data_IF_840003111589
#
_entry.id   IF_840003111589
#
_cell.length_a   1.000
_cell.length_b   1.000
_cell.length_c   1.000
_cell.angle_alpha   90.00
_cell.angle_beta   90.00
_cell.angle_gamma   90.00
#
_symmetry.space_group_name_H-M   'P 1'
#
loop_
_entity.id
_entity.type
_entity.pdbx_description
1 polymer ?
#
# COMPACT_ATOMS: atom_id res chain seq x y z
N UNK A 1 -2.08 13.87 15.87
CA UNK A 1 -0.40 13.73 15.37
C UNK A 1 -0.08 14.88 15.25
N UNK A 2 0.71 15.29 15.73
CA UNK A 2 1.76 16.44 15.70
C UNK A 2 3.47 15.86 14.82
N UNK A 3 4.01 16.99 14.73
CA UNK A 3 5.51 16.35 14.65
C UNK A 3 6.04 16.18 15.83
N UNK A 4 5.92 16.53 16.85
CA UNK A 4 6.27 16.67 18.07
C UNK A 4 5.95 14.94 18.17
N UNK A 5 4.97 14.50 18.26
CA UNK A 5 4.53 13.47 18.20
C UNK A 5 5.27 12.44 17.81
N UNK A 6 5.54 12.90 16.45
CA UNK A 6 6.79 11.70 15.73
C UNK A 6 8.02 11.61 16.15
N UNK A 7 8.50 12.79 16.64
CA UNK A 7 9.81 13.12 16.74
C UNK A 7 10.37 12.53 18.42
N UNK A 8 9.50 11.92 18.96
CA UNK A 8 9.05 11.13 20.07
C UNK A 8 8.95 10.14 19.62
N UNK A 9 8.48 9.05 18.37
CA UNK A 9 8.69 7.77 18.26
C UNK A 9 9.96 7.34 17.93
N UNK A 10 10.56 6.34 19.24
CA UNK A 10 11.96 5.57 18.83
C UNK A 10 12.32 4.77 17.39
N UNK A 11 12.85 5.60 16.68
CA UNK A 11 13.07 4.49 15.57
C UNK A 11 14.42 3.36 16.10
N UNK A 12 14.13 1.98 15.99
CA UNK A 12 14.70 0.92 16.85
C UNK A 12 14.99 0.56 15.25
N UNK A 13 14.74 0.86 13.90
CA UNK A 13 15.21 -0.02 12.53
C UNK A 13 15.75 0.33 12.13
N UNK A 14 16.35 1.69 11.77
CA UNK A 14 17.10 2.22 11.18
C UNK A 14 18.74 2.59 11.78
N UNK A 15 20.04 2.35 11.53
CA UNK A 15 20.50 2.75 12.24
C UNK A 15 21.82 2.44 10.97
N UNK A 16 23.10 3.30 11.27
CA UNK A 16 24.66 3.54 10.62
C UNK A 16 24.68 2.14 10.65
N UNK A 17 24.94 1.44 11.68
CA UNK A 17 25.82 0.37 12.44
C UNK A 17 25.20 -0.99 11.58
N UNK A 18 24.00 -1.18 11.04
CA UNK A 18 22.88 -1.82 10.39
C UNK A 18 23.17 -1.55 8.69
N UNK A 19 23.44 -0.39 8.28
CA UNK A 19 24.07 -0.20 7.14
C UNK A 19 25.19 -0.92 6.53
N UNK A 20 26.45 -0.34 7.56
CA UNK A 20 27.59 -0.89 7.44
C UNK A 20 27.70 -2.58 7.49
N UNK A 21 27.08 -3.26 8.14
CA UNK A 21 26.74 -4.80 8.21
C UNK A 21 26.08 -5.09 7.03
N UNK A 22 25.43 -4.42 6.21
CA UNK A 22 24.45 -5.12 5.55
C UNK A 22 25.31 -4.74 3.89
N UNK A 23 26.11 -3.26 3.82
CA UNK A 23 26.97 -3.22 2.85
C UNK A 23 28.74 -4.13 2.79
N UNK A 24 29.03 -4.43 3.98
CA UNK A 24 30.32 -4.61 4.01
C UNK A 24 30.41 -5.66 3.71
N UNK A 25 29.77 -7.06 4.35
CA UNK A 25 29.81 -8.39 3.96
C UNK A 25 29.72 -8.68 2.42
N UNK A 26 28.58 -8.34 1.63
CA UNK A 26 28.65 -8.31 0.58
C UNK A 26 29.68 -7.67 -0.71
N UNK A 27 30.58 -6.52 -0.33
CA UNK A 27 31.56 -5.73 -0.91
C UNK A 27 33.14 -6.53 -0.51
N UNK A 28 33.41 -7.29 0.68
CA UNK A 28 34.23 -7.76 0.90
C UNK A 28 34.16 -9.33 0.08
N UNK A 29 33.14 -9.63 0.63
CA UNK A 29 32.97 -11.03 0.07
C UNK A 29 33.10 -11.13 -2.15
N UNK A 30 33.04 -9.89 -2.96
CA UNK A 30 32.88 -9.70 -4.02
C UNK A 30 34.19 -8.99 -4.54
N UNK A 31 35.13 -8.80 -3.73
CA UNK A 31 36.34 -8.61 -3.65
C UNK A 31 37.11 -9.50 -3.21
N UNK A 32 37.19 -10.53 -2.35
CA UNK A 32 37.56 -11.96 -2.55
C UNK A 32 37.47 -12.70 -3.42
N UNK A 33 35.97 -12.56 -4.17
CA UNK A 33 35.63 -13.72 -5.33
C UNK A 33 36.96 -12.85 -6.14
N UNK A 34 36.81 -11.68 -6.40
CA UNK A 34 37.66 -11.16 -8.31
C UNK A 34 39.09 -10.76 -7.62
N UNK A 35 39.55 -10.72 -6.63
CA UNK A 35 41.27 -11.09 -6.28
C UNK A 35 41.97 -12.55 -6.41
N UNK A 36 40.92 -13.46 -6.34
CA UNK A 36 41.22 -14.81 -6.31
C UNK A 36 40.97 -15.51 -7.76
N UNK A 37 40.59 -15.23 -8.66
CA UNK A 37 39.81 -15.44 -10.00
C UNK A 37 39.89 -14.53 -11.48
N UNK A 38 39.66 -13.22 -11.21
CA UNK A 38 39.60 -12.87 -12.19
C UNK A 38 39.84 -11.24 -12.21
N UNK A 39 41.18 -10.88 -11.59
CA UNK A 39 42.00 -9.52 -11.80
C UNK A 39 42.97 -9.89 -13.00
N UNK A 40 42.36 -9.12 -13.82
CA UNK A 40 43.34 -8.53 -14.92
C UNK A 40 43.73 -7.68 -14.48
N UNK A 41 45.41 -7.54 -14.72
CA UNK A 41 46.52 -6.62 -14.46
C UNK A 41 47.24 -5.14 -14.77
N UNK A 42 45.74 -5.18 -15.91
CA UNK A 42 45.86 -4.09 -16.78
C UNK A 42 45.02 -3.04 -16.55
N UNK A 43 45.38 -1.54 -17.71
CA UNK A 43 44.85 -0.34 -17.09
C UNK A 43 43.24 -0.15 -17.56
N UNK A 44 42.95 -1.24 -18.41
CA UNK A 44 41.32 -1.25 -18.67
C UNK A 44 40.60 -1.80 -17.74
N UNK A 45 41.15 -2.65 -17.08
CA UNK A 45 40.73 -3.55 -15.98
C UNK A 45 40.44 -2.29 -14.56
N UNK A 46 41.59 -1.68 -14.32
CA UNK A 46 41.44 -0.61 -13.62
C UNK A 46 40.38 0.45 -13.85
N UNK A 47 40.31 1.02 -15.05
CA UNK A 47 39.34 1.67 -15.57
C UNK A 47 37.59 1.32 -14.98
N UNK A 48 37.70 -0.13 -15.36
CA UNK A 48 36.29 -0.73 -15.00
C UNK A 48 35.90 -0.75 -13.47
N UNK A 49 37.16 -0.85 -12.94
CA UNK A 49 37.14 -0.83 -11.28
C UNK A 49 36.72 0.81 -10.64
N UNK A 50 37.36 1.66 -11.43
CA UNK A 50 37.16 3.63 -10.79
C UNK A 50 35.57 3.60 -11.37
N UNK A 51 35.12 3.21 -12.95
CA UNK A 51 33.46 3.39 -13.22
C UNK A 51 32.42 2.47 -12.47
N UNK A 52 32.62 1.06 -11.98
CA UNK A 52 32.02 0.52 -11.53
C UNK A 52 32.02 1.35 -9.77
N UNK A 53 33.07 1.78 -9.34
CA UNK A 53 32.82 2.21 -8.09
C UNK A 53 31.91 3.86 -8.42
N UNK A 54 31.81 4.39 -9.23
CA UNK A 54 31.62 5.56 -9.49
C UNK A 54 30.04 5.41 -9.42
N UNK A 55 29.54 4.60 -10.07
CA UNK A 55 28.35 3.46 -10.53
C UNK A 55 27.76 3.15 -9.39
N UNK A 56 28.22 2.35 -8.28
CA UNK A 56 28.15 1.82 -7.45
C UNK A 56 27.54 3.00 -6.07
N UNK A 57 28.61 4.33 -5.94
CA UNK A 57 28.31 5.50 -5.05
C UNK A 57 27.25 6.30 -5.33
N UNK A 58 27.22 6.26 -7.03
CA UNK A 58 25.37 6.98 -7.71
C UNK A 58 24.51 6.25 -7.22
N UNK A 59 24.28 4.36 -6.94
CA UNK A 59 23.45 3.63 -6.71
C UNK A 59 22.70 4.15 -5.33
N UNK A 60 23.65 3.84 -4.25
CA UNK A 60 23.93 3.90 -2.70
C UNK A 60 22.94 5.56 -3.05
N UNK A 61 24.09 6.51 -3.38
CA UNK A 61 23.09 7.96 -2.68
C UNK A 61 22.05 8.00 -3.36
N UNK A 62 21.55 7.67 -4.42
CA UNK A 62 20.20 7.31 -4.98
C UNK A 62 19.32 6.94 -4.66
N UNK A 63 19.11 5.53 -3.63
CA UNK A 63 18.78 4.98 -2.72
C UNK A 63 18.64 5.16 -1.19
N UNK A 64 19.27 5.97 -0.40
CA UNK A 64 19.50 6.66 0.56
C UNK A 64 18.66 8.20 0.01
N UNK A 65 18.68 9.09 -0.93
CA UNK A 65 18.00 10.11 -1.33
C UNK A 65 16.11 9.55 -1.38
N UNK A 66 15.98 8.63 -1.99
CA UNK A 66 14.78 8.22 -1.58
C UNK A 66 14.38 7.83 -0.64
N UNK A 67 15.02 7.26 0.03
CA UNK A 67 14.69 6.60 1.95
C UNK A 67 14.05 7.84 2.12
N UNK A 68 15.34 8.98 2.65
CA UNK A 68 15.05 10.07 2.95
C UNK A 68 13.74 10.94 2.49
N UNK A 69 13.57 11.17 1.35
CA UNK A 69 12.25 11.71 0.69
C UNK A 69 11.10 10.73 0.85
N UNK A 70 11.08 9.74 0.83
CA UNK A 70 9.97 8.81 1.51
C UNK A 70 9.51 8.96 2.81
N UNK A 71 10.47 9.41 3.87
CA UNK A 71 10.32 9.51 5.30
C UNK A 71 10.12 11.27 4.95
N UNK A 72 10.58 12.00 4.64
CA UNK A 72 9.58 13.67 4.70
C UNK A 72 8.88 13.30 4.38
N UNK A 73 7.92 12.52 3.39
CA UNK A 73 6.45 12.52 2.51
C UNK A 73 6.01 12.06 3.71
N UNK A 74 6.39 11.13 4.23
CA UNK A 74 5.06 10.38 5.38
C UNK A 74 5.25 11.19 6.62
N UNK A 75 6.09 12.12 6.88
CA UNK A 75 6.22 13.13 8.20
C UNK A 75 5.12 14.15 7.88
N UNK A 76 5.17 14.82 6.62
CA UNK A 76 4.48 16.09 6.51
C UNK A 76 3.12 15.23 5.83
N UNK A 77 2.80 14.26 5.33
CA UNK A 77 1.60 13.90 5.48
C UNK A 77 0.38 13.14 6.44
N UNK A 78 1.28 12.56 7.19
CA UNK A 78 0.94 12.26 8.54
C UNK A 78 0.27 13.09 9.59
N UNK A 79 0.95 14.30 9.35
CA UNK A 79 0.40 15.70 10.13
C UNK A 79 -0.20 16.45 8.86
N UNK A 80 -0.02 16.39 7.87
CA UNK A 80 -1.06 17.66 7.20
C UNK A 80 -2.66 17.06 6.81
N UNK A 81 -2.72 15.45 6.46
CA UNK A 81 -3.96 14.77 6.35
C UNK A 81 -4.51 13.96 7.75
N UNK A 82 -4.09 14.12 8.84
CA UNK A 82 -4.47 13.85 10.26
C UNK A 82 -5.78 13.62 10.51
N UNK A 83 -6.34 14.74 9.75
CA UNK A 83 -7.64 14.92 10.15
C UNK A 83 -8.86 13.64 9.29
N UNK A 84 -8.89 13.47 7.94
CA UNK A 84 -8.56 12.78 7.02
C UNK A 84 -8.41 11.06 7.04
N UNK A 85 -9.66 10.35 7.14
CA UNK A 85 -9.52 8.56 7.25
C UNK A 85 -9.36 8.25 5.77
N UNK A 86 -8.08 7.38 5.84
CA UNK A 86 -8.13 6.67 4.71
C UNK A 86 -8.54 5.28 4.90
N UNK A 87 -9.21 4.51 3.90
CA UNK A 87 -9.99 2.84 4.09
C UNK A 87 -9.53 2.49 2.63
N UNK A 88 -8.51 1.38 2.83
CA UNK A 88 -8.12 0.73 1.86
C UNK A 88 -9.45 -0.07 1.34
N UNK A 89 -10.16 -0.26 0.06
CA UNK A 89 -11.31 -1.07 -0.39
C UNK A 89 -10.52 -2.34 -1.47
N UNK A 90 -10.19 -3.67 -0.44
CA UNK A 90 -10.06 -5.08 -1.29
C UNK A 90 -9.34 -4.69 -2.55
N UNK A 91 -9.68 -5.66 -3.56
CA UNK A 91 -8.92 -6.41 -4.95
C UNK A 91 -7.56 -7.08 -4.19
N UNK A 92 -6.50 -6.23 -3.83
CA UNK A 92 -5.17 -6.46 -2.90
C UNK A 92 -4.80 -5.57 -1.48
N UNK A 93 -3.60 -5.96 -1.45
CA UNK A 93 -3.04 -5.02 -0.17
C UNK A 93 -2.27 -4.08 -0.62
N UNK A 94 -2.23 -3.46 -2.11
CA UNK A 94 -1.82 -1.84 -2.39
C UNK A 94 -2.31 -0.73 -2.18
N UNK A 95 -3.60 -0.59 -1.54
CA UNK A 95 -4.05 0.44 -0.94
C UNK A 95 -3.34 0.57 0.12
N UNK A 96 -3.54 -0.17 0.82
CA UNK A 96 -3.11 -0.37 2.26
C UNK A 96 -1.75 0.04 2.21
N UNK A 97 -1.16 -0.70 2.03
CA UNK A 97 0.68 -0.78 1.17
C UNK A 97 1.10 0.94 1.18
N UNK A 98 0.34 1.17 -0.09
CA UNK A 98 1.02 2.54 -0.22
C UNK A 98 0.14 3.60 0.62
N UNK A 99 -1.22 3.37 1.05
CA UNK A 99 -1.01 4.74 2.41
C UNK A 99 -0.07 5.00 3.14
N UNK A 100 -0.13 4.09 3.79
CA UNK A 100 0.86 3.79 5.14
C UNK A 100 2.59 3.78 4.68
N UNK A 101 2.51 3.66 3.45
CA UNK A 101 4.42 4.18 2.76
C UNK A 101 4.36 5.12 2.86
N UNK A 102 3.92 6.11 2.33
CA UNK A 102 3.69 7.36 1.97
C UNK A 102 2.57 8.39 2.92
N UNK A 103 2.24 7.73 4.21
CA UNK A 103 1.75 8.23 5.39
C UNK A 103 0.19 9.11 5.01
N UNK A 104 -0.20 8.50 4.19
CA UNK A 104 -1.43 9.53 4.51
C UNK A 104 -2.54 8.37 5.53
N UNK A 105 -1.87 7.18 5.67
CA UNK A 105 -2.70 6.18 6.55
C UNK A 105 -1.43 6.20 7.22
N UNK A 106 -2.08 5.93 9.09
CA UNK A 106 -0.68 5.58 9.67
C UNK A 106 -0.37 4.04 9.93
N UNK A 107 0.60 3.56 10.31
CA UNK A 107 0.74 2.25 10.53
C UNK A 107 0.33 1.78 11.67
N UNK A 108 0.17 0.40 11.96
CA UNK A 108 -0.42 -0.07 13.15
C UNK A 108 0.35 0.18 14.34
N UNK A 109 1.88 0.66 14.47
CA UNK A 109 2.46 0.85 15.71
C UNK A 109 2.19 1.91 16.07
N UNK A 110 1.23 3.08 15.10
CA UNK A 110 1.15 4.37 15.72
C UNK A 110 -0.85 4.36 16.04
N UNK A 111 -1.48 3.08 16.62
CA UNK A 111 -2.00 2.81 17.04
C UNK A 111 -3.52 2.56 15.45
N UNK A 112 -3.27 2.84 14.84
CA UNK A 112 -4.27 2.53 13.21
C UNK A 112 -4.73 1.17 13.85
N UNK A 113 -6.12 1.53 13.35
CA UNK A 113 -7.14 0.24 13.27
C UNK A 113 -7.04 -0.72 12.38
N UNK A 114 -7.13 -1.56 12.32
CA UNK A 114 -7.21 -2.33 11.05
C UNK A 114 -8.92 -2.51 10.43
N UNK A 115 -9.28 -2.51 9.33
CA UNK A 115 -10.25 -2.97 8.56
C UNK A 115 -10.43 -4.32 7.96
N UNK A 116 -11.56 -4.61 7.72
CA UNK A 116 -11.92 -5.82 6.88
C UNK A 116 -10.83 -6.48 5.38
N UNK A 117 -10.38 -5.24 5.02
CA UNK A 117 -10.18 -5.35 3.70
C UNK A 117 -9.06 -4.88 3.88
N UNK A 118 -8.28 -4.88 4.72
CA UNK A 118 -6.65 -4.02 5.22
C UNK A 118 -6.15 -6.01 4.62
N UNK A 119 -5.16 -5.45 4.18
CA UNK A 119 -4.45 -6.48 3.83
C UNK A 119 -5.05 -7.82 3.82
N UNK A 120 -5.92 -7.97 2.78
CA UNK A 120 -6.36 -9.49 2.17
C UNK A 120 -6.92 -8.91 1.03
N UNK A 121 -7.08 -10.22 -0.05
CA UNK A 121 -7.95 -10.39 -1.36
C UNK A 121 -9.38 -10.02 -1.31
N UNK A 122 -9.79 -9.19 -1.81
CA UNK A 122 -11.62 -9.25 -2.01
C UNK A 122 -11.65 -8.34 -3.11
N UNK A 123 -12.41 -9.50 -3.90
CA UNK A 123 -13.36 -8.85 -5.57
C UNK A 123 -13.87 -7.96 -5.38
N UNK A 124 -13.95 -6.71 -6.00
CA UNK A 124 -14.78 -5.77 -5.80
C UNK A 124 -16.32 -5.80 -5.55
N UNK A 125 -16.80 -7.12 -6.12
CA UNK A 125 -18.34 -8.09 -6.15
C UNK A 125 -18.57 -8.55 -4.62
N UNK A 126 -17.48 -8.86 -3.94
CA UNK A 126 -17.37 -9.47 -2.67
C UNK A 126 -17.49 -8.10 -1.99
N UNK A 127 -16.49 -7.32 -1.90
CA UNK A 127 -16.51 -6.28 -1.14
C UNK A 127 -17.93 -5.44 -0.93
N UNK A 128 -18.54 -5.54 -2.02
CA UNK A 128 -19.87 -4.60 -2.35
C UNK A 128 -21.07 -5.57 -1.15
N UNK A 129 -21.02 -7.18 -1.94
CA UNK A 129 -21.41 -7.86 -0.74
C UNK A 129 -21.37 -7.71 0.08
N UNK A 130 -20.25 -7.62 1.10
CA UNK A 130 -19.72 -7.93 2.64
C UNK A 130 -20.68 -6.85 3.12
N UNK A 131 -20.42 -5.31 2.77
CA UNK A 131 -20.71 -4.05 2.96
C UNK A 131 -22.07 -4.15 3.11
N UNK A 132 -23.05 -4.78 2.03
CA UNK A 132 -24.64 -4.73 1.75
C UNK A 132 -25.04 -5.93 2.92
N UNK A 133 -24.43 -6.86 3.23
CA UNK A 133 -24.36 -7.91 4.45
C UNK A 133 -24.21 -7.38 5.91
N UNK A 134 -23.66 -6.44 5.47
CA UNK A 134 -23.05 -5.84 7.44
C UNK A 134 -22.13 -6.75 7.94
N UNK A 135 -21.16 -7.62 7.00
CA UNK A 135 -20.35 -7.95 7.35
C UNK A 135 -20.73 -9.45 7.65
N UNK A 136 -22.11 -9.78 7.43
CA UNK A 136 -22.61 -10.95 7.84
C UNK A 136 -21.57 -12.26 7.43
N UNK A 137 -21.12 -12.53 5.58
CA UNK A 137 -20.33 -13.12 5.14
C UNK A 137 -19.24 -13.51 5.58
N UNK A 138 -18.50 -13.01 6.73
CA UNK A 138 -17.24 -13.52 7.71
C UNK A 138 -17.79 -14.74 8.44
N UNK A 139 -19.00 -14.68 9.31
CA UNK A 139 -19.05 -15.35 10.06
C UNK A 139 -20.50 -16.93 9.17
N UNK A 140 -20.67 -16.91 8.29
CA UNK A 140 -21.08 -18.07 8.10
C UNK A 140 -20.26 -19.48 7.49
N UNK A 141 -21.15 -20.50 6.79
CA UNK A 141 -20.18 -21.82 6.73
C UNK A 141 -18.85 -21.98 5.60
N UNK A 142 -18.86 -21.13 5.00
CA UNK A 142 -18.27 -20.38 3.98
C UNK A 142 -16.95 -20.63 3.83
N UNK A 143 -16.27 -20.39 4.74
CA UNK A 143 -14.60 -20.00 5.65
C UNK A 143 -14.12 -21.71 5.29
N UNK A 144 -12.88 -21.91 4.81
CA UNK A 144 -12.09 -22.50 4.54
C UNK A 144 -10.73 -22.62 4.54
N UNK A 145 -10.11 -23.56 5.46
CA UNK A 145 -8.57 -23.21 5.21
C UNK A 145 -8.20 -23.93 4.16
N UNK A 146 -7.22 -23.32 3.77
CA UNK A 146 -6.65 -23.64 2.37
C UNK A 146 -5.17 -23.95 2.86
N UNK A 147 -4.59 -25.37 2.97
CA UNK A 147 -3.39 -26.16 3.40
C UNK A 147 -2.20 -25.61 2.80
N UNK A 148 -2.51 -25.63 1.64
CA UNK A 148 -1.02 -25.00 -0.02
C UNK A 148 -1.11 -24.27 0.06
N UNK A 149 -2.04 -22.68 0.41
CA UNK A 149 -1.88 -21.58 0.70
C UNK A 149 -1.79 -21.15 2.01
N UNK A 150 -1.76 -22.14 3.04
CA UNK A 150 -1.37 -21.82 4.33
C UNK A 150 -2.42 -20.59 5.00
N UNK A 151 -3.71 -20.32 4.32
CA UNK A 151 -4.45 -19.31 5.38
C UNK A 151 -6.04 -19.64 4.78
N UNK A 152 -7.01 -19.26 5.82
CA UNK A 152 -8.09 -19.39 4.74
C UNK A 152 -9.06 -18.61 3.93
N UNK A 153 -9.40 -18.97 3.40
CA UNK A 153 -10.57 -18.51 2.07
C UNK A 153 -11.72 -18.48 2.58
N UNK A 154 -12.63 -18.00 1.46
CA UNK A 154 -14.16 -17.61 1.27
C UNK A 154 -14.35 -18.65 0.12
N UNK A 155 -14.63 -19.39 -0.13
CA UNK A 155 -14.94 -19.93 -1.54
C UNK A 155 -16.11 -19.56 -2.09
N UNK A 156 -16.97 -19.37 -1.64
CA UNK A 156 -18.54 -18.44 -2.02
C UNK A 156 -18.46 -16.68 -2.26
N UNK A 157 -17.02 -16.15 -1.83
CA UNK A 157 -17.09 -14.63 -2.15
C UNK A 157 -15.66 -14.47 -3.05
N UNK A 158 -14.88 -15.45 -3.26
CA UNK A 158 -13.37 -15.83 -3.65
C UNK A 158 -12.55 -14.68 -2.97
N UNK A 159 -12.55 -14.68 -1.82
CA UNK A 159 -11.89 -13.93 -0.72
C UNK A 159 -10.58 -14.87 -0.26
N UNK A 160 -9.48 -14.43 -0.22
CA UNK A 160 -8.19 -14.95 0.36
C UNK A 160 -8.16 -13.75 1.66
N UNK A 161 -7.23 -14.67 2.43
CA UNK A 161 -7.26 -13.98 3.59
C UNK A 161 -5.54 -14.21 4.05
N UNK A 162 -4.74 -13.94 3.14
CA UNK A 162 -3.33 -14.13 2.60
C UNK A 162 -2.46 -13.54 3.82
N UNK A 163 -3.24 -12.71 4.80
CA UNK A 163 -1.91 -12.27 5.75
C UNK A 163 -2.14 -12.99 7.57
N UNK A 164 -3.67 -13.73 6.84
CA UNK A 164 -3.62 -14.43 8.50
C UNK A 164 -3.48 -16.20 8.37
N UNK A 165 -2.05 -16.01 8.30
CA UNK A 165 -1.46 -17.67 7.84
C UNK A 165 -1.24 -18.51 9.33
N UNK A 166 -1.57 -19.52 8.90
CA UNK A 166 -1.15 -20.97 9.91
C UNK A 166 -2.57 -21.74 10.54
N UNK A 167 -2.42 -22.71 10.52
CA UNK A 167 -3.68 -23.37 11.06
C UNK A 167 -4.29 -23.22 12.24
N UNK A 168 -3.96 -22.30 13.28
CA UNK A 168 -4.66 -21.56 14.42
C UNK A 168 -5.89 -20.79 13.97
N UNK A 169 -6.01 -20.37 12.66
CA UNK A 169 -7.07 -19.67 12.21
C UNK A 169 -8.09 -20.30 11.50
N UNK A 170 -7.81 -21.71 11.29
CA UNK A 170 -8.95 -22.54 11.47
C UNK A 170 -9.30 -23.35 12.99
N UNK A 171 -8.61 -23.33 13.51
CA UNK A 171 -9.09 -24.14 15.36
C UNK A 171 -10.47 -23.40 15.42
N UNK A 172 -11.04 -24.49 15.83
CA UNK A 172 -12.42 -23.90 16.87
C UNK A 172 -13.18 -23.39 15.72
N UNK A 173 -13.94 -24.15 14.92
CA UNK A 173 -14.58 -23.49 13.88
C UNK A 173 -14.27 -22.02 13.48
N UNK A 174 -13.07 -21.60 13.33
CA UNK A 174 -12.64 -20.02 12.89
C UNK A 174 -12.51 -19.22 14.20
N UNK A 175 -12.92 -19.70 15.27
CA UNK A 175 -12.89 -18.66 16.10
C UNK A 175 -12.52 -17.34 16.48
N UNK A 176 -10.59 -17.93 16.20
CA UNK A 176 -10.03 -16.35 16.44
C UNK A 176 -9.90 -15.45 14.68
N UNK A 177 -10.45 -15.98 13.80
CA UNK A 177 -10.67 -15.48 12.02
C UNK A 177 -11.93 -14.39 12.88
N UNK A 178 -12.81 -15.23 13.17
CA UNK A 178 -14.44 -14.64 13.24
C UNK A 178 -14.42 -13.30 14.53
N UNK A 179 -13.44 -13.88 15.05
CA UNK A 179 -13.62 -12.66 16.62
C UNK A 179 -12.71 -11.76 15.88
N UNK A 180 -11.83 -11.65 15.05
CA UNK A 180 -10.61 -10.89 14.40
C UNK A 180 -11.39 -9.39 13.27
N UNK A 181 -12.59 -10.43 12.31
CA UNK A 181 -13.17 -10.08 11.69
C UNK A 181 -14.10 -8.98 12.34
N UNK A 182 -14.46 -9.99 13.32
CA UNK A 182 -16.03 -8.82 14.17
C UNK A 182 -15.22 -7.22 14.62
N UNK A 183 -14.52 -7.60 15.15
CA UNK A 183 -13.28 -6.08 15.36
C UNK A 183 -13.19 -5.52 14.28
N UNK A 184 -12.55 -5.59 13.34
CA UNK A 184 -12.57 -5.39 12.16
C UNK A 184 -13.73 -4.93 11.43
N UNK A 185 -14.65 -5.18 11.42
CA UNK A 185 -16.33 -5.28 10.77
C UNK A 185 -16.82 -3.61 11.94
N UNK A 186 -16.25 -3.75 13.77
CA UNK A 186 -16.70 -2.58 14.03
C UNK A 186 -15.78 -1.53 13.89
N UNK A 187 -14.69 -1.69 13.50
CA UNK A 187 -13.60 -0.43 12.94
C UNK A 187 -14.35 0.33 12.06
N UNK A 188 -14.61 -0.69 10.91
CA UNK A 188 -15.09 -0.14 9.98
C UNK A 188 -16.38 0.96 9.63
N UNK A 189 -17.77 0.13 10.55
CA UNK A 189 -18.72 0.58 10.93
C UNK A 189 -18.58 2.09 12.06
N UNK A 190 -17.66 2.24 12.51
CA UNK A 190 -17.13 3.33 13.53
C UNK A 190 -16.67 4.42 12.70
N UNK A 191 -16.04 4.08 11.67
CA UNK A 191 -15.35 4.96 10.16
C UNK A 191 -16.30 5.62 9.90
N UNK A 192 -17.66 4.94 9.34
CA UNK A 192 -18.81 5.03 8.33
C UNK A 192 -19.71 6.13 9.04
N UNK A 193 -19.93 6.02 10.64
CA UNK A 193 -20.68 6.74 11.05
C UNK A 193 -19.59 8.24 11.54
N UNK A 194 -18.37 7.84 11.57
CA UNK A 194 -17.57 9.28 11.89
C UNK A 194 -17.67 10.41 10.89
N UNK A 195 -18.08 11.27 11.47
CA UNK A 195 -18.38 12.81 10.53
C UNK A 195 -17.12 13.47 9.76
N UNK A 196 -15.56 12.58 10.11
CA UNK A 196 -14.26 13.34 9.73
C UNK A 196 -14.74 13.16 7.91
N UNK A 197 -13.73 13.63 7.50
CA UNK A 197 -13.52 13.15 6.08
C UNK A 197 -13.14 12.30 5.56
N UNK A 198 -13.46 11.32 5.11
CA UNK A 198 -12.94 9.97 4.30
C UNK A 198 -12.44 10.05 3.02
N UNK A 199 -11.68 8.95 2.29
CA UNK A 199 -11.20 9.08 1.27
C UNK A 199 -10.65 7.12 1.38
N UNK A 200 -11.94 6.87 0.56
CA UNK A 200 -12.03 5.53 -0.22
C UNK A 200 -11.22 5.08 -1.34
N UNK A 201 -9.89 4.02 -1.05
CA UNK A 201 -9.50 3.96 -2.08
C UNK A 201 -9.61 2.36 -2.63
N UNK A 202 -10.00 2.14 -3.89
CA UNK A 202 -9.95 0.65 -4.84
C UNK A 202 -8.77 0.40 -5.51
N UNK A 203 -8.07 -0.21 -5.23
CA UNK A 203 -6.87 -0.99 -6.44
C UNK A 203 -7.69 -1.80 -7.99
N UNK A 204 -7.60 -1.60 -8.99
CA UNK A 204 -7.96 -2.68 -9.85
C UNK A 204 -6.45 -2.67 -10.89
N UNK A 205 -6.37 -3.84 -11.80
CA UNK A 205 -6.09 -3.77 -12.95
C UNK A 205 -6.96 -3.88 -14.12
N UNK A 206 -8.11 -4.29 -13.87
CA UNK A 206 -9.01 -4.23 -14.59
C UNK A 206 -10.06 -2.91 -15.50
N UNK A 207 -10.23 -3.41 -16.12
CA UNK A 207 -11.23 -1.82 -16.98
C UNK A 207 -12.86 -2.15 -16.35
N UNK A 208 -13.13 -3.48 -15.52
CA UNK A 208 -14.47 -4.12 -15.20
C UNK A 208 -14.97 -3.00 -14.76
N UNK A 209 -15.99 -1.96 -14.98
CA UNK A 209 -16.29 -0.61 -13.94
C UNK A 209 -17.69 -1.17 -13.11
N UNK A 210 -18.67 -2.35 -13.38
CA UNK A 210 -19.62 -2.62 -12.83
C UNK A 210 -20.18 -2.71 -11.34
N UNK A 211 -18.84 -3.64 -11.14
CA UNK A 211 -18.45 -4.11 -9.57
C UNK A 211 -17.80 -3.17 -8.65
N UNK A 212 -16.87 -2.21 -9.50
CA UNK A 212 -16.47 -0.89 -9.03
C UNK A 212 -17.63 -0.49 -8.21
N UNK A 213 -18.28 -0.04 -9.88
CA UNK A 213 -19.88 0.94 -9.34
C UNK A 213 -20.69 0.58 -8.15
N UNK A 214 -21.13 -1.18 -8.28
CA UNK A 214 -21.65 -1.50 -7.47
C UNK A 214 -21.07 -1.10 -5.62
N UNK A 215 -19.64 -1.55 -5.86
CA UNK A 215 -19.24 -1.23 -4.31
C UNK A 215 -19.15 0.11 -4.18
N UNK A 216 -18.80 1.47 -4.37
CA UNK A 216 -19.19 2.82 -4.69
C UNK A 216 -20.00 3.27 -3.93
N UNK A 217 -21.32 2.38 -4.36
CA UNK A 217 -22.69 2.38 -4.28
C UNK A 217 -22.74 2.44 -2.43
N UNK A 218 -22.04 0.98 -2.59
CA UNK A 218 -22.63 0.51 -0.71
C UNK A 218 -22.17 1.34 -0.10
N UNK A 219 -20.23 2.09 -0.37
CA UNK A 219 -19.71 3.27 0.40
C UNK A 219 -20.66 4.48 0.28
N UNK A 220 -20.65 5.27 -0.26
CA UNK A 220 -21.87 5.85 -0.67
C UNK A 220 -23.30 5.56 0.50
N UNK A 221 -23.91 4.61 0.45
CA UNK A 221 -25.18 4.16 1.13
C UNK A 221 -24.85 4.43 2.62
N UNK A 222 -23.35 3.91 3.12
CA UNK A 222 -22.94 4.04 4.18
C UNK A 222 -22.99 5.02 5.08
N UNK A 223 -22.04 5.75 4.00
CA UNK A 223 -21.84 7.06 4.58
C UNK A 223 -22.85 8.21 4.62
N UNK A 224 -23.79 8.27 3.70
CA UNK A 224 -24.97 9.41 3.51
C UNK A 224 -24.44 10.58 2.93
N UNK A 225 -24.77 11.47 3.24
CA UNK A 225 -23.83 12.82 2.99
C UNK A 225 -22.63 13.56 3.93
N UNK A 226 -21.98 12.52 4.54
CA UNK A 226 -21.13 12.65 5.11
C UNK A 226 -19.35 12.93 3.92
N UNK A 227 -18.51 13.86 4.36
CA UNK A 227 -17.66 13.95 3.58
C UNK A 227 -17.02 13.11 3.23
N UNK A 228 -16.99 12.68 1.74
CA UNK A 228 -16.56 11.51 1.38
C UNK A 228 -15.92 11.70 -0.11
N UNK A 229 -14.82 11.24 -0.32
CA UNK A 229 -13.83 10.98 -1.71
C UNK A 229 -13.42 9.32 -1.91
N UNK A 230 -14.45 9.00 -2.82
CA UNK A 230 -14.08 7.84 -3.17
C UNK A 230 -13.11 7.73 -5.04
N UNK A 231 -11.70 6.91 -4.66
CA UNK A 231 -10.85 6.84 -5.36
C UNK A 231 -10.78 5.65 -5.70
N UNK A 232 -10.37 5.21 -7.29
CA UNK A 232 -10.11 4.04 -8.20
C UNK A 232 -8.53 4.40 -8.60
N UNK A 233 -8.13 3.40 -8.11
CA UNK A 233 -6.92 3.44 -8.43
C UNK A 233 -6.76 2.40 -9.76
N UNK A 234 -6.43 2.80 -11.40
CA UNK A 234 -6.51 1.53 -12.45
C UNK A 234 -5.20 1.87 -12.52
N UNK A 235 -4.48 0.58 -12.36
CA UNK A 235 -3.18 0.36 -12.73
C UNK A 235 -2.71 -0.92 -13.86
N UNK A 236 -3.20 -0.19 -15.22
CA UNK A 236 -3.10 -1.03 -16.43
C UNK A 236 -1.44 -1.59 -16.20
N UNK A 237 -1.16 -2.91 -16.91
CA UNK A 237 -0.31 -3.54 -17.54
C UNK A 237 0.84 -2.39 -18.19
N UNK A 238 1.78 -2.67 -18.16
CA UNK A 238 3.30 -1.75 -18.66
C UNK A 238 3.25 -2.47 -20.21
N UNK A 239 3.58 -0.95 -20.63
CA UNK A 239 2.90 -0.53 -22.42
C UNK A 239 1.59 -1.10 -22.71
N UNK A 240 1.06 -1.72 -22.18
CA UNK A 240 -0.38 -1.43 -22.77
C UNK A 240 -1.23 -0.13 -22.80
N UNK A 241 -2.22 -0.01 -23.62
CA UNK A 241 -3.21 1.00 -24.04
C UNK A 241 -4.39 1.12 -22.79
N UNK A 242 -4.37 1.91 -22.02
CA UNK A 242 -5.10 1.73 -21.32
C UNK A 242 -6.76 2.40 -21.32
N UNK A 243 -7.77 1.31 -21.73
CA UNK A 243 -8.71 1.60 -21.83
C UNK A 243 -8.98 3.17 -20.70
N UNK A 244 -9.92 4.33 -20.51
CA UNK A 244 -10.77 5.31 -19.83
C UNK A 244 -11.12 4.51 -19.50
N UNK A 245 -11.08 3.93 -17.58
CA UNK A 245 -12.39 3.02 -16.90
C UNK A 245 -13.78 4.17 -16.47
N UNK A 246 -14.97 4.10 -16.79
CA UNK A 246 -15.73 5.11 -16.30
C UNK A 246 -16.58 4.48 -15.72
N UNK A 247 -16.69 5.33 -14.66
CA UNK A 247 -17.04 5.64 -13.37
C UNK A 247 -17.98 6.31 -13.22
N UNK A 248 -18.94 6.37 -12.01
CA UNK A 248 -19.73 7.53 -11.84
C UNK A 248 -19.20 8.51 -11.85
N UNK A 249 -19.45 10.10 -11.71
CA UNK A 249 -18.86 11.42 -12.28
C UNK A 249 -17.97 11.79 -10.90
N UNK A 250 -18.77 11.40 -9.55
CA UNK A 250 -17.79 11.48 -8.53
C UNK A 250 -17.09 10.83 -8.00
N UNK A 251 -17.02 9.79 -8.27
CA UNK A 251 -15.32 8.43 -8.57
C UNK A 251 -14.14 9.17 -9.30
N UNK A 252 -13.14 9.30 -8.31
CA UNK A 252 -12.03 10.08 -9.10
C UNK A 252 -11.32 8.99 -9.69
N UNK A 253 -10.67 8.51 -10.91
CA UNK A 253 -9.95 7.34 -11.76
C UNK A 253 -8.85 8.28 -11.62
N UNK A 254 -7.68 7.34 -11.07
CA UNK A 254 -6.20 7.57 -10.85
C UNK A 254 -5.82 6.52 -11.72
N UNK A 255 -5.26 6.85 -13.50
CA UNK A 255 -4.81 5.80 -13.74
C UNK A 255 -3.36 5.92 -14.07
N UNK A 256 -2.24 4.80 -13.38
CA UNK A 256 -0.96 4.85 -13.78
C UNK A 256 -0.65 3.44 -14.37
N UNK A 257 0.13 3.31 -15.33
CA UNK A 257 0.01 1.96 -15.88
C UNK A 257 1.82 1.52 -14.77
N UNK A 258 1.81 0.40 -14.59
CA UNK A 258 3.24 -0.44 -13.90
C UNK A 258 4.39 0.36 -14.93
N UNK A 259 5.34 0.47 -14.23
CA UNK A 259 6.89 0.97 -14.45
C UNK A 259 7.35 0.03 -15.23
N UNK A 260 6.82 -0.92 -15.42
CA UNK A 260 8.05 -2.10 -16.28
C UNK A 260 7.24 -3.86 -16.14
N UNK A 261 7.43 -4.12 -17.31
CA UNK A 261 6.86 -5.23 -17.80
C UNK A 261 7.35 -6.41 -16.14
N UNK A 262 6.31 -6.83 -15.42
CA UNK A 262 6.70 -7.83 -14.32
C UNK A 262 7.23 -7.19 -13.55
N UNK A 263 6.53 -5.84 -13.19
CA UNK A 263 6.46 -5.18 -11.99
C UNK A 263 5.64 -5.63 -10.92
N UNK A 264 6.05 -5.72 -9.77
CA UNK A 264 5.52 -6.32 -8.57
C UNK A 264 5.41 -5.55 -7.11
N UNK A 265 4.21 -5.08 -7.29
CA UNK A 265 3.99 -3.89 -6.32
C UNK A 265 4.88 -4.34 -4.82
N UNK A 266 4.60 -5.20 -4.41
CA UNK A 266 5.38 -6.02 -2.76
C UNK A 266 6.64 -6.50 -3.21
N UNK A 267 7.19 -6.65 -4.23
CA UNK A 267 8.18 -6.83 -4.39
C UNK A 267 9.55 -5.79 -4.04
N UNK A 268 10.22 -6.08 -2.80
CA UNK A 268 11.03 -4.66 -2.38
C UNK A 268 11.95 -4.03 -3.42
N UNK A 269 12.41 -5.13 -3.92
CA UNK A 269 13.36 -4.64 -5.61
C UNK A 269 12.69 -4.16 -6.30
N UNK A 270 11.54 -4.19 -6.39
CA UNK A 270 10.98 -3.73 -7.62
C UNK A 270 10.15 -2.55 -7.12
N UNK A 271 9.42 -2.26 -5.60
CA UNK A 271 8.96 -1.19 -5.15
C UNK A 271 9.87 -0.32 -4.72
N UNK A 272 11.22 -0.30 -4.19
CA UNK A 272 12.14 0.42 -3.42
C UNK A 272 13.67 0.77 -5.00
N UNK A 273 13.34 0.70 -6.03
CA UNK A 273 13.74 0.83 -7.42
C UNK A 273 13.49 2.21 -8.01
N UNK A 274 14.16 2.79 -8.31
CA UNK A 274 14.12 4.32 -8.79
C UNK A 274 12.57 4.57 -9.73
N UNK A 275 12.41 3.17 -10.31
CA UNK A 275 11.11 3.38 -11.20
C UNK A 275 9.86 3.13 -9.87
N UNK A 276 10.17 2.22 -9.38
CA UNK A 276 8.76 2.01 -8.35
C UNK A 276 8.42 2.96 -7.26
N UNK A 277 9.42 3.84 -6.92
CA UNK A 277 9.19 4.83 -6.15
C UNK A 277 8.79 5.99 -6.75
N UNK A 278 9.03 6.26 -8.20
CA UNK A 278 8.78 7.04 -8.91
C UNK A 278 6.92 6.57 -9.37
N UNK A 279 6.91 5.37 -9.73
CA UNK A 279 5.09 5.43 -10.06
C UNK A 279 4.21 5.17 -8.78
N UNK A 280 5.25 5.11 -7.20
CA UNK A 280 4.71 5.59 -5.85
C UNK A 280 4.05 7.30 -5.95
N UNK A 281 4.88 7.54 -5.85
CA UNK A 281 4.98 9.09 -6.58
C UNK A 281 4.17 9.81 -6.83
N UNK A 282 3.86 9.65 -8.39
CA UNK A 282 3.01 9.84 -8.75
C UNK A 282 1.37 9.56 -8.67
N UNK A 283 1.21 8.34 -8.24
CA UNK A 283 0.02 8.05 -7.30
C UNK A 283 -0.26 8.92 -6.26
N UNK A 284 0.25 9.02 -5.12
CA UNK A 284 0.35 9.94 -4.65
C UNK A 284 0.27 10.95 -4.31
N UNK A 285 0.76 11.90 -5.50
CA UNK A 285 0.53 13.04 -5.94
C UNK A 285 -0.44 13.25 -6.77
N UNK A 286 -1.37 12.04 -7.44
CA UNK A 286 -2.84 12.42 -7.82
C UNK A 286 -3.57 12.73 -6.74
N UNK A 287 -3.37 11.79 -5.67
CA UNK A 287 -4.52 11.79 -4.42
C UNK A 287 -3.97 12.84 -3.59
N UNK A 288 -2.79 13.42 -3.53
CA UNK A 288 -2.91 14.97 -3.08
C UNK A 288 -3.72 15.65 -3.65
N UNK A 289 -3.46 15.71 -5.38
CA UNK A 289 -4.14 17.24 -5.86
C UNK A 289 -5.78 16.71 -5.91
N UNK A 290 -6.18 15.59 -5.65
CA UNK A 290 -7.68 15.50 -5.84
C UNK A 290 -7.91 15.58 -4.05
N UNK A 291 -7.29 15.49 -3.52
CA UNK A 291 -7.61 15.98 -1.53
C UNK A 291 -7.98 16.86 -1.60
N UNK A 292 -6.49 17.69 -2.12
CA UNK A 292 -6.85 19.39 -2.43
C UNK A 292 -7.96 20.47 -3.10
N UNK A 293 -8.74 19.74 -3.78
CA UNK A 293 -9.79 19.80 -5.20
C UNK A 293 -10.75 20.07 -3.23
N UNK A 294 -10.96 18.59 -2.65
CA UNK A 294 -11.98 18.52 -2.20
C UNK A 294 -11.99 19.62 -0.89
N UNK A 295 -10.90 19.87 -0.56
CA UNK A 295 -10.88 20.79 0.65
C UNK A 295 -11.35 20.42 2.05
N UNK A 296 -12.31 20.33 2.26
CA UNK A 296 -12.69 19.77 3.44
C UNK A 296 -12.78 21.18 4.63
N UNK A 297 -13.45 22.01 3.89
CA UNK A 297 -12.98 23.46 4.51
C UNK A 297 -11.66 23.75 5.53
N UNK A 298 -10.16 22.52 5.52
CA UNK A 298 -9.06 22.44 5.43
C UNK A 298 -8.06 23.40 4.57
N UNK A 299 -8.06 24.95 4.57
CA UNK A 299 -7.28 25.90 3.90
C UNK A 299 -5.67 25.77 3.12
N UNK A 300 -5.08 24.40 4.72
CA UNK A 300 -3.84 24.09 4.27
C UNK A 300 -4.01 22.80 3.04
N UNK A 301 -4.70 22.15 3.00
CA UNK A 301 -5.30 21.53 1.46
C UNK A 301 -4.90 22.02 0.82
N UNK A 302 -5.14 23.46 0.11
CA UNK A 302 -5.03 23.98 -1.35
C UNK A 302 -3.80 24.33 -1.41
N UNK A 303 -2.75 24.50 -0.31
CA UNK A 303 -1.48 25.11 -0.60
C UNK A 303 -0.68 24.19 -1.21
N UNK A 304 0.24 24.46 -2.30
CA UNK A 304 1.51 23.58 -2.45
C UNK A 304 2.15 22.84 -1.37
N UNK A 305 2.81 21.38 -1.27
CA UNK A 305 3.21 20.93 -0.21
C UNK A 305 4.54 21.69 -0.88
#
# INVERSE_FOLDING_TARGET
MTLDDLDNIEGTGFTAGKVDAALYGPLVGFAADLSRNKFALGSAELAQIRKAKERAIALATAHFDNMERTVEARREHLTRYAHIKFVSLGFDCFPRTLLTRWGFKPPAKLGEASHPFDLAVHPANAVAHVLASDFAPYFDGSLRFDAALNHPVHDGLAIDLNHEIGEQFAANDFADLKARYERRAENFRSLARSPAPAVFLHHTDTAASEDIGRLFGQVRAMRGDRPTALVCLYTPPFGEDAPRLQLADDVHVITQAYPFAKYIWHNPRHTFSLRGVAFETAIADKLKAHIAVKAWGDARLREPA
#
